data_IF_558856368772
#
_entry.id   IF_558856368772
#
_cell.length_a   1.000
_cell.length_b   1.000
_cell.length_c   1.000
_cell.angle_alpha   90.00
_cell.angle_beta   90.00
_cell.angle_gamma   90.00
#
_symmetry.space_group_name_H-M   'P 1'
#
loop_
_entity.id
_entity.type
_entity.pdbx_description
1 polymer ?
#
# COMPACT_ATOMS: atom_id res chain seq x y z
N UNK A 1 6.65 -53.80 -18.35
CA UNK A 1 7.79 -53.29 -18.66
C UNK A 1 8.13 -52.27 -19.87
N UNK A 2 7.32 -51.09 -19.72
CA UNK A 2 7.74 -50.18 -18.84
C UNK A 2 6.30 -49.12 -19.49
N UNK A 3 5.44 -48.88 -18.36
CA UNK A 3 4.59 -47.84 -18.41
C UNK A 3 5.12 -46.46 -17.81
N UNK A 4 5.41 -45.87 -18.58
CA UNK A 4 5.93 -44.39 -18.58
C UNK A 4 5.15 -43.72 -17.69
N UNK A 5 4.88 -43.71 -17.15
CA UNK A 5 4.26 -42.51 -16.01
C UNK A 5 4.42 -40.91 -16.84
N UNK A 6 3.97 -40.54 -17.94
CA UNK A 6 3.81 -39.09 -18.59
C UNK A 6 3.23 -38.46 -17.18
N UNK A 7 4.35 -38.16 -16.64
CA UNK A 7 3.85 -37.11 -15.50
C UNK A 7 3.13 -35.56 -16.16
N UNK A 8 2.05 -36.24 -16.53
CA UNK A 8 1.15 -34.84 -17.38
C UNK A 8 0.92 -33.04 -16.39
N UNK A 9 1.90 -32.74 -16.58
CA UNK A 9 2.02 -31.49 -16.04
C UNK A 9 0.58 -30.78 -17.06
N UNK A 10 -0.51 -30.99 -15.89
CA UNK A 10 -1.29 -30.01 -16.85
C UNK A 10 -1.23 -28.84 -17.53
N UNK A 11 -0.62 -28.80 -18.45
CA UNK A 11 -0.44 -27.76 -19.34
C UNK A 11 -1.86 -27.02 -19.88
N UNK A 12 -2.15 -25.64 -19.28
CA UNK A 12 -3.57 -25.31 -19.71
C UNK A 12 -3.03 -24.44 -21.14
N UNK A 13 -3.79 -25.49 -22.19
CA UNK A 13 -3.97 -25.69 -23.80
C UNK A 13 -4.40 -24.18 -24.09
N UNK A 14 -4.46 -23.04 -23.08
CA UNK A 14 -5.57 -22.19 -23.70
C UNK A 14 -4.45 -20.83 -23.18
N UNK A 15 -4.65 -20.04 -23.91
CA UNK A 15 -4.17 -18.57 -24.01
C UNK A 15 -4.60 -17.59 -22.51
N UNK A 16 -3.03 -17.49 -22.10
CA UNK A 16 -3.85 -16.69 -20.81
C UNK A 16 -4.81 -15.50 -20.80
N UNK A 17 -5.29 -14.63 -21.42
CA UNK A 17 -6.46 -14.11 -22.05
C UNK A 17 -7.79 -14.52 -21.76
N UNK A 18 -7.61 -15.67 -21.69
CA UNK A 18 -9.11 -16.61 -21.50
C UNK A 18 -9.52 -16.96 -20.10
N UNK A 19 -8.14 -17.79 -19.87
CA UNK A 19 -7.73 -17.92 -18.55
C UNK A 19 -7.83 -16.95 -17.67
N UNK A 20 -7.46 -15.41 -18.22
CA UNK A 20 -7.92 -14.10 -17.03
C UNK A 20 -9.48 -14.04 -17.22
N UNK A 21 -9.96 -14.16 -18.57
CA UNK A 21 -11.53 -14.24 -18.73
C UNK A 21 -12.68 -15.05 -17.91
N UNK A 22 -11.81 -16.59 -17.43
CA UNK A 22 -12.29 -17.30 -16.58
C UNK A 22 -12.41 -16.97 -15.53
N UNK A 23 -11.33 -16.13 -14.85
CA UNK A 23 -11.08 -15.75 -13.65
C UNK A 23 -12.05 -14.45 -13.31
N UNK A 24 -12.07 -13.94 -14.32
CA UNK A 24 -13.27 -12.79 -14.15
C UNK A 24 -14.95 -13.10 -13.40
N UNK A 25 -15.33 -14.59 -14.00
CA UNK A 25 -16.30 -15.04 -13.62
C UNK A 25 -16.15 -15.88 -12.35
N UNK A 26 -15.01 -16.16 -11.89
CA UNK A 26 -15.14 -16.66 -9.82
C UNK A 26 -15.03 -15.90 -9.30
N UNK A 27 -14.85 -15.84 -7.96
CA UNK A 27 -14.76 -15.39 -6.70
C UNK A 27 -13.34 -14.70 -6.49
N UNK A 28 -12.52 -14.13 -6.15
CA UNK A 28 -11.21 -14.09 -5.87
C UNK A 28 -10.79 -14.99 -4.55
N UNK A 29 -11.79 -15.35 -4.09
CA UNK A 29 -11.25 -16.14 -3.04
C UNK A 29 -11.36 -17.65 -3.91
N UNK A 30 -11.97 -18.36 -4.57
CA UNK A 30 -11.64 -19.10 -5.12
C UNK A 30 -10.58 -19.21 -6.60
N UNK A 31 -10.05 -17.97 -7.30
CA UNK A 31 -8.77 -17.82 -7.61
C UNK A 31 -8.00 -17.99 -6.79
N UNK A 32 -7.60 -17.61 -5.66
CA UNK A 32 -6.58 -18.05 -4.68
C UNK A 32 -6.07 -18.82 -4.45
N UNK A 33 -7.41 -20.08 -4.10
CA UNK A 33 -7.34 -21.82 -4.12
C UNK A 33 -6.76 -21.86 -5.40
N UNK A 34 -7.31 -21.64 -6.59
CA UNK A 34 -6.91 -22.12 -8.33
C UNK A 34 -5.49 -22.44 -7.96
N UNK A 35 -4.32 -21.27 -7.46
CA UNK A 35 -2.97 -21.13 -7.01
C UNK A 35 -2.13 -21.96 -6.82
N UNK A 36 -2.66 -23.46 -5.97
CA UNK A 36 -2.13 -24.74 -5.84
C UNK A 36 -1.96 -26.13 -6.71
N UNK A 37 -3.23 -25.44 -7.74
CA UNK A 37 -3.44 -26.23 -8.42
C UNK A 37 -1.71 -26.72 -9.88
N UNK A 38 -1.20 -25.42 -10.27
CA UNK A 38 0.08 -25.81 -11.47
C UNK A 38 0.86 -24.14 -11.44
N UNK A 39 1.56 -24.30 -11.44
CA UNK A 39 3.35 -23.14 -11.61
C UNK A 39 2.09 -22.19 -12.22
N UNK A 40 1.91 -22.42 -14.08
CA UNK A 40 0.84 -21.35 -14.41
C UNK A 40 -0.06 -20.75 -13.97
N UNK A 41 -1.09 -21.71 -13.61
CA UNK A 41 -1.83 -20.57 -12.81
C UNK A 41 -1.96 -20.09 -11.68
N UNK A 42 -0.81 -20.46 -10.70
CA UNK A 42 -0.28 -19.42 -10.07
C UNK A 42 0.31 -18.34 -10.27
N UNK A 43 1.22 -18.24 -11.66
CA UNK A 43 1.94 -16.96 -12.45
C UNK A 43 0.25 -16.06 -12.49
N UNK A 44 -0.96 -16.67 -13.46
CA UNK A 44 -1.65 -15.88 -13.84
C UNK A 44 -2.96 -15.31 -12.56
N UNK A 45 -3.00 -16.49 -11.84
CA UNK A 45 -3.60 -15.77 -10.40
C UNK A 45 -3.27 -15.23 -9.84
N UNK A 46 -1.81 -15.10 -9.26
CA UNK A 46 -1.07 -13.82 -8.89
C UNK A 46 -1.21 -12.47 -9.38
N UNK A 47 -1.22 -12.47 -10.80
CA UNK A 47 -1.30 -11.40 -11.53
C UNK A 47 -2.81 -10.56 -11.49
N UNK A 48 -3.98 -11.49 -11.40
CA UNK A 48 -5.36 -11.33 -11.21
C UNK A 48 -5.29 -10.23 -10.09
N UNK A 49 -4.87 -11.12 -8.78
CA UNK A 49 -5.26 -10.89 -7.61
C UNK A 49 -4.75 -9.17 -7.12
N UNK A 50 -3.22 -9.10 -7.87
CA UNK A 50 -2.75 -8.05 -8.06
C UNK A 50 -3.81 -6.90 -8.31
N UNK A 51 -3.99 -7.55 -9.72
CA UNK A 51 -4.62 -5.95 -10.58
C UNK A 51 -5.96 -5.91 -9.77
N UNK A 52 -6.77 -7.02 -9.25
CA UNK A 52 -8.16 -6.94 -8.62
C UNK A 52 -7.70 -5.49 -7.08
N UNK A 53 -6.62 -5.80 -6.30
CA UNK A 53 -6.44 -5.28 -5.24
C UNK A 53 -6.54 -3.60 -6.15
N UNK A 54 -5.92 -3.12 -6.94
CA UNK A 54 -5.12 -2.23 -7.53
C UNK A 54 -7.00 -1.91 -8.16
N UNK A 55 -7.46 -2.55 -8.73
CA UNK A 55 -8.67 -2.03 -9.22
C UNK A 55 -9.58 -1.57 -7.97
N UNK A 56 -9.96 -2.46 -7.14
CA UNK A 56 -10.03 -1.83 -5.49
C UNK A 56 -9.84 -0.35 -4.93
N UNK A 57 -8.89 -0.03 -4.90
CA UNK A 57 -8.47 1.06 -4.25
C UNK A 57 -8.35 2.05 -5.65
N UNK A 58 -8.59 2.31 -6.73
CA UNK A 58 -8.96 3.09 -7.78
C UNK A 58 -10.40 3.26 -7.86
N UNK A 59 -11.53 2.20 -7.61
CA UNK A 59 -12.59 2.04 -7.64
C UNK A 59 -13.04 2.78 -6.54
N UNK A 60 -12.35 3.02 -5.34
CA UNK A 60 -12.78 3.06 -3.76
C UNK A 60 -12.45 4.52 -3.80
N UNK A 61 -11.53 5.17 -4.36
CA UNK A 61 -10.54 6.33 -4.28
C UNK A 61 -11.38 7.63 -5.27
N UNK A 62 -12.50 7.26 -6.46
CA UNK A 62 -13.41 7.47 -7.41
C UNK A 62 -14.68 7.35 -6.72
N UNK A 63 -15.27 6.40 -5.95
CA UNK A 63 -16.23 6.59 -5.51
C UNK A 63 -16.11 7.81 -4.36
N UNK A 64 -15.49 7.96 -3.45
CA UNK A 64 -15.16 9.08 -2.25
C UNK A 64 -15.14 10.02 -2.68
N UNK A 65 -14.21 10.31 -3.63
CA UNK A 65 -14.34 11.58 -4.53
C UNK A 65 -15.68 12.07 -4.99
N UNK A 66 -16.58 11.20 -5.60
CA UNK A 66 -18.22 11.30 -5.95
C UNK A 66 -18.76 11.90 -5.00
N UNK A 67 -19.09 11.03 -3.89
CA UNK A 67 -19.39 11.44 -2.70
C UNK A 67 -19.15 12.36 -1.98
N UNK A 68 -17.83 12.95 -1.71
CA UNK A 68 -17.09 13.88 -1.36
C UNK A 68 -17.89 15.30 -2.33
N UNK A 69 -18.11 15.20 -3.39
CA UNK A 69 -18.20 16.31 -4.37
C UNK A 69 -19.69 16.50 -3.74
N UNK A 70 -20.61 16.01 -3.50
CA UNK A 70 -21.93 16.02 -3.29
C UNK A 70 -21.87 16.54 -1.77
N UNK A 71 -21.08 16.63 -1.45
CA UNK A 71 -21.09 16.94 0.66
C UNK A 71 -20.71 18.41 0.61
N UNK A 72 -21.52 19.57 1.83
CA UNK A 72 -21.14 20.29 1.97
C UNK A 72 -20.09 20.68 2.43
N UNK A 73 -19.48 21.64 2.58
CA UNK A 73 -18.06 22.05 2.65
C UNK A 73 -17.77 21.92 4.19
N UNK A 74 -18.60 22.66 5.34
CA UNK A 74 -18.76 22.68 6.27
C UNK A 74 -19.11 21.08 7.12
N UNK A 75 -18.31 20.86 7.94
CA UNK A 75 -18.25 19.58 8.90
C UNK A 75 -19.45 19.52 9.31
N UNK A 76 -20.11 20.25 10.41
CA UNK A 76 -21.09 20.48 11.11
C UNK A 76 -22.59 20.31 10.21
N UNK A 77 -22.37 20.45 9.12
CA UNK A 77 -23.19 20.28 7.99
C UNK A 77 -23.84 19.11 7.27
N UNK A 78 -21.86 18.62 6.94
CA UNK A 78 -22.13 17.71 6.36
C UNK A 78 -22.79 16.13 7.76
N UNK A 79 -22.85 16.35 8.56
CA UNK A 79 -23.31 15.09 9.94
C UNK A 79 -24.85 15.17 9.20
N UNK A 80 -25.46 16.07 8.99
CA UNK A 80 -27.06 16.20 9.01
C UNK A 80 -27.07 15.42 7.29
N UNK A 81 -26.24 15.72 6.35
CA UNK A 81 -26.43 15.29 5.39
C UNK A 81 -26.46 13.95 4.93
N UNK A 82 -27.76 14.08 3.95
CA UNK A 82 -28.18 12.23 3.81
C UNK A 82 -27.06 11.51 3.00
N UNK A 83 -25.77 12.19 2.24
CA UNK A 83 -24.59 11.53 1.98
C UNK A 83 -23.85 10.80 2.87
N UNK A 84 -23.82 11.82 4.41
CA UNK A 84 -22.39 11.46 4.91
C UNK A 84 -22.80 9.71 5.42
N UNK A 85 -23.34 9.22 5.74
CA UNK A 85 -23.02 7.58 6.35
C UNK A 85 -22.94 6.79 5.01
N UNK A 86 -23.15 7.33 3.59
CA UNK A 86 -22.59 7.07 2.45
C UNK A 86 -21.01 7.24 2.68
N UNK A 87 -20.52 8.14 2.79
CA UNK A 87 -19.42 9.09 3.17
C UNK A 87 -18.26 8.28 4.37
N UNK A 88 -18.73 8.15 5.47
CA UNK A 88 -18.77 7.49 6.25
C UNK A 88 -18.05 6.12 6.60
N UNK A 89 -18.90 5.16 5.44
CA UNK A 89 -18.73 3.93 5.61
C UNK A 89 -17.43 3.74 4.16
N UNK A 90 -17.27 4.69 3.45
CA UNK A 90 -16.25 4.67 2.37
C UNK A 90 -15.19 4.99 2.58
N UNK A 91 -15.20 6.21 4.03
CA UNK A 91 -13.99 6.00 4.62
C UNK A 91 -13.18 4.99 5.19
N UNK A 92 -14.10 4.06 6.38
CA UNK A 92 -13.91 3.28 6.95
C UNK A 92 -13.56 1.96 6.29
N UNK A 93 -14.00 2.00 5.15
CA UNK A 93 -13.37 0.96 4.00
C UNK A 93 -11.98 1.46 3.55
N UNK A 94 -11.89 2.68 3.02
CA UNK A 94 -10.78 3.21 2.97
C UNK A 94 -9.87 2.75 3.73
N UNK A 95 -9.91 2.67 4.81
CA UNK A 95 -8.89 2.85 6.56
C UNK A 95 -8.43 1.11 6.37
N UNK A 96 -9.52 0.23 6.17
CA UNK A 96 -9.25 -1.41 5.88
C UNK A 96 -8.04 -1.56 4.48
N UNK A 97 -8.53 -0.60 3.77
CA UNK A 97 -7.93 -1.13 2.43
C UNK A 97 -6.39 -0.52 2.38
N UNK A 98 -6.15 0.78 2.75
CA UNK A 98 -4.82 0.99 2.91
C UNK A 98 -4.23 0.34 4.30
N UNK A 99 -4.51 0.18 5.24
CA UNK A 99 -3.73 -0.78 6.31
C UNK A 99 -3.30 -2.21 5.15
N UNK A 100 -4.16 -3.01 4.76
CA UNK A 100 -3.88 -3.85 3.81
C UNK A 100 -2.36 -3.66 2.61
N UNK A 101 -2.65 -2.78 2.35
CA UNK A 101 -1.82 -1.73 0.96
C UNK A 101 -0.06 -1.61 1.96
N UNK A 102 -0.50 -1.11 3.27
CA UNK A 102 0.52 -1.04 3.78
C UNK A 102 1.71 -2.58 4.11
N UNK A 103 0.78 -3.39 4.72
CA UNK A 103 1.09 -4.98 5.17
C UNK A 103 1.78 -5.25 3.72
N UNK A 104 1.07 -5.82 2.70
CA UNK A 104 1.43 -6.46 1.36
C UNK A 104 2.14 -5.79 0.59
N UNK A 105 2.05 -4.25 0.40
CA UNK A 105 2.87 -3.63 -0.96
C UNK A 105 4.32 -3.78 -1.15
N UNK A 106 4.95 -3.94 -0.04
CA UNK A 106 6.31 -4.25 0.01
C UNK A 106 7.35 -5.02 -0.37
N UNK A 107 6.23 -6.61 -0.24
CA UNK A 107 6.50 -8.48 -0.80
C UNK A 107 5.88 -7.89 -2.06
N UNK A 108 5.13 -7.32 -2.30
CA UNK A 108 4.17 -7.66 -3.66
C UNK A 108 5.40 -6.87 -5.03
N UNK A 109 5.85 -5.72 -4.49
CA UNK A 109 7.05 -5.13 -5.07
C UNK A 109 8.13 -5.58 -5.36
N UNK A 110 8.60 -6.25 -4.24
CA UNK A 110 9.65 -7.19 -4.63
C UNK A 110 9.31 -8.33 -4.82
N UNK A 111 8.09 -8.55 -5.51
CA UNK A 111 8.04 -10.11 -5.94
C UNK A 111 8.32 -11.14 -5.01
N UNK A 112 7.59 -11.24 -4.31
CA UNK A 112 7.84 -12.41 -3.43
C UNK A 112 6.64 -13.09 -2.93
N UNK A 113 5.64 -12.16 -3.04
CA UNK A 113 4.47 -12.60 -2.78
C UNK A 113 3.33 -11.57 -3.52
N UNK A 114 2.35 -12.70 -4.08
CA UNK A 114 0.97 -11.42 -4.39
C UNK A 114 0.41 -11.30 -3.53
N UNK A 115 -0.91 -10.75 -3.79
CA UNK A 115 -1.92 -10.45 -2.94
C UNK A 115 -2.39 -12.12 -2.65
N UNK A 116 -2.99 -12.25 -1.56
CA UNK A 116 -3.23 -13.63 -0.80
C UNK A 116 -4.24 -13.43 -0.50
N UNK A 117 -4.95 -12.53 0.23
CA UNK A 117 -6.77 -13.14 0.64
C UNK A 117 -7.89 -12.92 -0.16
N UNK A 118 -7.52 -13.44 -1.10
CA UNK A 118 -9.20 -13.46 -2.03
C UNK A 118 -10.08 -12.72 -1.60
N UNK A 119 -10.75 -13.93 -0.20
CA UNK A 119 -12.03 -13.37 0.61
C UNK A 119 -12.33 -11.87 1.33
N UNK A 120 -10.85 -11.16 1.09
CA UNK A 120 -10.81 -9.94 1.49
C UNK A 120 -11.71 -8.98 0.21
N UNK A 121 -11.07 -9.07 -0.79
CA UNK A 121 -11.23 -8.26 -2.24
C UNK A 121 -13.19 -8.66 -2.20
N UNK A 122 -13.37 -9.99 -2.76
CA UNK A 122 -14.66 -10.33 -2.31
C UNK A 122 -15.93 -9.41 -1.81
N UNK A 123 -15.32 -9.73 -0.06
CA UNK A 123 -16.14 -8.68 0.72
C UNK A 123 -15.72 -7.50 0.53
N UNK A 124 -14.74 -6.93 -0.19
CA UNK A 124 -14.21 -5.47 -0.14
C UNK A 124 -15.70 -5.21 -1.23
N UNK A 125 -15.73 -5.46 -2.38
CA UNK A 125 -16.33 -5.80 -3.11
C UNK A 125 -17.93 -5.56 -3.30
N UNK A 126 -18.49 -6.27 -2.32
CA UNK A 126 -19.85 -6.73 -1.67
C UNK A 126 -19.72 -5.26 -1.36
N UNK A 127 -18.83 -5.03 0.18
CA UNK A 127 -19.27 -3.63 0.72
C UNK A 127 -19.44 -2.47 -0.26
N UNK A 128 -18.45 -2.55 -1.33
CA UNK A 128 -18.38 -1.25 -1.79
C UNK A 128 -19.99 -1.19 -2.69
N UNK A 129 -20.44 -2.13 -3.55
CA UNK A 129 -21.58 -1.96 -3.62
C UNK A 129 -23.22 -2.21 -3.56
N UNK A 130 -22.82 -2.65 -1.86
CA UNK A 130 -23.90 -2.37 -0.75
C UNK A 130 -24.01 -0.63 -0.93
N UNK A 131 -22.98 -0.41 -0.59
CA UNK A 131 -22.93 1.42 -0.34
C UNK A 131 -23.04 1.99 -1.37
N UNK A 132 -22.91 1.96 -3.00
CA UNK A 132 -23.34 2.30 -3.98
C UNK A 132 -24.69 2.17 -4.19
N UNK A 133 -25.51 0.94 -4.13
CA UNK A 133 -26.99 0.71 -4.33
C UNK A 133 -27.62 0.66 -3.36
N UNK A 134 -27.52 0.94 -2.25
CA UNK A 134 -28.74 1.04 -1.06
C UNK A 134 -28.83 2.53 -0.87
N UNK A 135 -30.44 2.61 -0.88
CA UNK A 135 -30.78 3.97 -0.91
C UNK A 135 -30.39 4.41 0.75
N UNK A 136 -30.54 3.43 1.63
CA UNK A 136 -30.46 3.76 3.34
C UNK A 136 -29.28 2.94 3.97
N UNK A 137 -28.18 3.30 4.08
CA UNK A 137 -27.18 2.23 4.91
C UNK A 137 -27.49 2.39 6.29
N UNK A 138 -27.17 0.76 6.54
CA UNK A 138 -26.98 0.21 8.20
C UNK A 138 -25.97 1.11 8.58
N UNK A 139 -26.36 0.95 10.18
CA UNK A 139 -24.77 1.40 10.59
C UNK A 139 -23.37 1.17 10.23
N UNK A 140 -22.38 1.90 9.96
CA UNK A 140 -21.42 1.47 9.68
C UNK A 140 -20.68 0.54 10.11
N UNK A 141 -20.38 0.58 11.66
CA UNK A 141 -20.12 -0.37 12.23
C UNK A 141 -20.56 -1.71 11.63
N UNK A 142 -21.66 -1.91 11.33
CA UNK A 142 -21.98 -3.21 11.10
C UNK A 142 -21.87 -3.47 9.73
N UNK A 143 -22.06 -2.43 8.32
CA UNK A 143 -21.57 -2.96 7.15
C UNK A 143 -20.17 -2.95 7.56
N UNK A 144 -19.32 -2.70 7.82
CA UNK A 144 -17.92 -2.92 7.91
C UNK A 144 -17.50 -4.27 8.62
N UNK A 145 -18.22 -4.96 9.24
CA UNK A 145 -17.73 -5.94 10.07
C UNK A 145 -17.28 -7.30 9.70
N UNK A 146 -17.59 -7.71 8.33
CA UNK A 146 -17.15 -9.22 8.05
C UNK A 146 -15.37 -8.60 7.23
N UNK A 147 -15.81 -7.02 6.46
CA UNK A 147 -14.62 -6.44 6.49
C UNK A 147 -13.72 -6.05 7.11
N UNK A 148 -14.17 -5.91 8.50
CA UNK A 148 -12.76 -5.61 9.75
C UNK A 148 -12.76 -7.04 10.09
N UNK A 149 -12.81 -7.72 10.38
CA UNK A 149 -12.75 -9.11 11.17
C UNK A 149 -11.72 -9.93 10.02
N UNK A 150 -12.59 -10.17 8.48
CA UNK A 150 -11.23 -10.86 7.81
C UNK A 150 -9.92 -9.90 7.11
N UNK A 151 -10.00 -8.80 7.36
CA UNK A 151 -8.64 -8.23 7.10
C UNK A 151 -8.07 -8.24 8.25
N UNK A 152 -8.23 -8.29 9.29
CA UNK A 152 -7.68 -8.70 10.87
C UNK A 152 -7.00 -10.04 10.36
N UNK A 153 -7.65 -10.74 10.37
CA UNK A 153 -7.10 -11.81 10.52
C UNK A 153 -6.02 -12.15 9.51
N UNK A 154 -6.16 -11.70 8.17
CA UNK A 154 -5.15 -12.01 7.39
C UNK A 154 -4.15 -10.70 7.49
N UNK A 155 -4.04 -9.39 7.80
CA UNK A 155 -3.08 -9.14 8.39
C UNK A 155 -2.13 -10.14 9.38
N UNK A 156 -2.77 -10.29 10.37
CA UNK A 156 -2.17 -11.43 11.79
C UNK A 156 -1.67 -12.52 11.03
N UNK A 157 -2.31 -13.52 10.27
CA UNK A 157 -1.84 -14.36 9.67
C UNK A 157 -0.47 -14.18 8.78
N UNK A 158 -0.54 -12.77 8.04
CA UNK A 158 0.68 -12.81 7.12
C UNK A 158 1.70 -11.83 7.77
N UNK A 159 1.38 -11.26 9.02
CA UNK A 159 2.84 -11.25 9.75
C UNK A 159 3.45 -12.04 10.66
N UNK A 160 2.46 -12.84 10.95
CA UNK A 160 3.54 -13.93 11.77
C UNK A 160 3.98 -15.07 11.19
N UNK A 161 3.32 -15.61 10.17
CA UNK A 161 3.25 -16.73 9.69
C UNK A 161 3.98 -16.36 8.01
N UNK A 162 3.64 -15.90 7.13
CA UNK A 162 4.14 -15.32 5.89
C UNK A 162 5.32 -14.44 6.17
N UNK A 163 5.09 -13.07 6.19
CA UNK A 163 6.35 -12.66 6.70
C UNK A 163 7.72 -12.49 7.33
N UNK A 164 7.87 -13.54 8.46
CA UNK A 164 9.17 -13.78 8.29
C UNK A 164 10.17 -14.71 7.70
N UNK A 165 9.24 -15.57 6.52
CA UNK A 165 9.96 -16.47 5.60
C UNK A 165 10.56 -15.43 4.72
N UNK A 166 10.28 -14.27 4.34
CA UNK A 166 10.44 -13.50 3.50
C UNK A 166 11.86 -12.36 3.60
N UNK A 167 12.04 -12.41 5.57
CA UNK A 167 12.41 -11.20 5.44
C UNK A 167 13.81 -10.70 5.11
N UNK A 168 14.48 -11.94 5.34
CA UNK A 168 16.14 -12.40 5.29
C UNK A 168 15.75 -11.92 3.42
N UNK A 169 15.30 -12.20 2.63
CA UNK A 169 15.25 -12.27 0.86
C UNK A 169 14.80 -10.71 0.99
N UNK A 170 14.25 -10.15 1.68
CA UNK A 170 13.52 -8.87 1.77
C UNK A 170 14.88 -7.46 1.59
N UNK A 171 15.37 -8.02 2.96
CA UNK A 171 16.86 -7.08 3.52
C UNK A 171 17.70 -7.12 2.58
N UNK A 172 18.14 -8.19 1.60
CA UNK A 172 18.74 -8.27 0.91
C UNK A 172 18.54 -7.36 -0.52
N UNK A 173 17.16 -7.45 -1.02
CA UNK A 173 16.54 -6.62 -2.17
C UNK A 173 16.55 -5.04 -2.00
N UNK A 174 16.08 -4.88 -0.95
CA UNK A 174 16.34 -3.00 0.15
C UNK A 174 17.79 -2.89 -0.02
N UNK A 175 18.51 -3.59 0.59
CA UNK A 175 20.33 -3.14 0.70
C UNK A 175 20.66 -2.79 -0.95
N UNK A 176 20.56 -3.89 -1.79
CA UNK A 176 20.97 -3.61 -3.55
C UNK A 176 20.49 -2.51 -3.93
N UNK A 177 18.67 -2.09 -3.49
CA UNK A 177 18.99 -1.25 -4.06
C UNK A 177 19.07 0.34 -3.51
N UNK A 178 19.62 0.55 -2.43
CA UNK A 178 20.24 1.29 -1.36
C UNK A 178 21.75 1.58 -2.31
N UNK A 179 22.34 0.59 -2.55
CA UNK A 179 23.84 0.70 -3.30
C UNK A 179 23.84 1.48 -4.58
N UNK A 180 22.12 1.22 -5.45
CA UNK A 180 22.11 1.61 -6.98
C UNK A 180 21.59 2.99 -6.72
N UNK A 181 21.40 3.63 -5.88
CA UNK A 181 21.10 5.19 -5.77
C UNK A 181 19.64 5.06 -6.34
N UNK A 182 18.79 4.02 -6.51
CA UNK A 182 17.42 4.60 -6.75
C UNK A 182 16.49 4.15 -5.99
N UNK A 183 16.24 5.94 -5.14
CA UNK A 183 15.24 6.18 -5.00
C UNK A 183 13.79 5.47 -4.96
N UNK A 184 13.41 4.13 -5.07
CA UNK A 184 12.43 3.93 -5.19
C UNK A 184 11.35 5.18 -4.08
N UNK A 185 10.46 5.90 -4.85
CA UNK A 185 9.51 6.76 -4.70
C UNK A 185 7.79 6.07 -4.76
N UNK A 186 7.73 5.77 -3.72
CA UNK A 186 6.24 5.01 -3.87
C UNK A 186 4.92 5.39 -4.38
N UNK A 187 5.26 6.89 -4.67
CA UNK A 187 4.20 7.75 -5.56
C UNK A 187 4.52 7.37 -7.01
N UNK A 188 5.64 7.17 -7.33
CA UNK A 188 6.25 7.38 -8.65
C UNK A 188 6.05 6.34 -9.74
N UNK A 189 5.45 5.26 -9.54
CA UNK A 189 4.89 4.24 -9.82
C UNK A 189 3.84 4.47 -10.72
N UNK A 190 2.32 5.12 -10.05
CA UNK A 190 1.00 5.30 -10.10
C UNK A 190 0.81 6.35 -11.23
N UNK A 191 1.71 6.69 -11.81
CA UNK A 191 1.42 7.33 -13.21
C UNK A 191 1.69 6.60 -14.69
N UNK A 192 1.93 5.59 -14.42
CA UNK A 192 2.81 4.82 -15.66
C UNK A 192 1.63 3.54 -15.94
N UNK A 193 -0.01 3.89 -16.07
CA UNK A 193 -0.66 2.73 -17.16
C UNK A 193 0.33 2.26 -18.38
N UNK A 194 1.07 1.06 -18.50
CA UNK A 194 1.06 0.86 -19.74
C UNK A 194 2.04 -0.51 -19.23
N UNK A 195 1.36 -1.69 -20.09
CA UNK A 195 2.27 -2.79 -19.82
C UNK A 195 3.08 -3.25 -20.77
N UNK A 196 4.72 -3.33 -19.78
CA UNK A 196 5.95 -3.70 -20.91
C UNK A 196 6.53 -5.74 -20.43
N UNK A 197 6.08 -6.23 -20.78
CA UNK A 197 6.23 -8.18 -20.78
C UNK A 197 7.88 -8.09 -20.76
N UNK A 198 8.66 -8.61 -20.25
CA UNK A 198 9.88 -9.07 -20.43
C UNK A 198 10.41 -10.18 -21.93
N UNK A 199 10.13 -9.39 -23.17
CA UNK A 199 10.28 -10.20 -24.48
C UNK A 199 12.19 -10.11 -24.22
N UNK A 200 12.37 -11.79 -24.69
CA UNK A 200 13.99 -12.34 -25.22
C UNK A 200 13.90 -11.85 -26.43
N UNK A 201 14.76 -10.94 -26.93
CA UNK A 201 15.20 -10.40 -28.40
C UNK A 201 15.06 -11.36 -29.18
N UNK A 202 14.42 -11.27 -30.34
CA UNK A 202 14.72 -11.32 -31.69
C UNK A 202 14.03 -10.24 -32.91
N UNK A 203 14.74 -9.94 -34.00
CA UNK A 203 15.02 -8.73 -34.66
C UNK A 203 13.91 -8.51 -35.33
N UNK A 204 13.99 -6.95 -35.72
CA UNK A 204 14.04 -6.52 -37.25
C UNK A 204 12.70 -6.31 -37.75
N UNK A 205 12.73 -4.58 -37.64
CA UNK A 205 11.78 -3.57 -38.62
C UNK A 205 10.05 -3.41 -38.62
N UNK A 206 9.98 -2.10 -37.85
CA UNK A 206 9.05 -1.26 -38.44
C UNK A 206 9.14 0.10 -37.88
N UNK A 207 8.93 1.06 -39.30
CA UNK A 207 9.98 2.04 -39.13
C UNK A 207 8.40 2.64 -38.92
N UNK A 208 8.78 4.24 -38.49
CA UNK A 208 7.58 5.13 -38.38
C UNK A 208 6.68 5.40 -38.43
N UNK A 209 5.30 5.82 -36.95
CA UNK A 209 4.74 7.25 -37.33
C UNK A 209 5.17 8.27 -36.28
N UNK A 210 5.37 9.47 -36.79
CA UNK A 210 6.13 10.24 -35.71
C UNK A 210 5.01 11.19 -35.81
N UNK A 211 4.34 11.62 -34.47
CA UNK A 211 3.66 12.99 -34.73
C UNK A 211 3.32 13.35 -33.14
N UNK A 212 4.45 14.57 -32.85
CA UNK A 212 4.15 15.87 -31.59
C UNK A 212 3.90 15.53 -30.64
N UNK A 213 5.25 15.12 -30.01
CA UNK A 213 5.34 15.66 -28.48
C UNK A 213 6.26 16.66 -28.32
N UNK A 214 5.76 17.53 -28.67
CA UNK A 214 6.62 18.76 -28.65
C UNK A 214 5.86 19.37 -27.73
N UNK A 215 4.70 20.01 -26.65
CA UNK A 215 5.10 20.45 -25.73
C UNK A 215 4.52 20.35 -24.44
N UNK A 216 5.49 19.88 -23.33
CA UNK A 216 4.87 19.83 -21.77
C UNK A 216 6.12 19.66 -21.34
N UNK A 217 7.32 19.91 -21.63
CA UNK A 217 8.68 19.88 -20.81
C UNK A 217 9.04 21.01 -19.99
N UNK A 218 8.33 22.22 -20.15
CA UNK A 218 8.59 23.72 -19.57
C UNK A 218 8.01 23.94 -18.33
N UNK A 219 7.01 23.04 -17.76
CA UNK A 219 5.99 23.80 -16.77
C UNK A 219 6.50 23.05 -15.18
N UNK A 220 7.10 22.08 -15.74
CA UNK A 220 7.49 21.10 -14.24
C UNK A 220 8.74 21.46 -13.73
N UNK A 221 9.07 22.37 -14.21
CA UNK A 221 10.83 22.47 -13.07
C UNK A 221 10.61 23.97 -12.09
N UNK A 222 9.43 24.50 -11.98
CA UNK A 222 9.15 25.92 -11.23
C UNK A 222 8.66 25.25 -9.78
N UNK A 223 8.57 24.51 -9.82
CA UNK A 223 7.91 24.19 -8.06
C UNK A 223 8.99 23.16 -7.35
N UNK A 224 9.55 22.39 -8.15
CA UNK A 224 10.96 21.12 -7.45
C UNK A 224 12.05 22.10 -6.80
N UNK A 225 12.11 23.16 -7.51
CA UNK A 225 13.14 24.11 -6.99
C UNK A 225 12.83 24.94 -5.80
N UNK A 226 11.76 25.71 -5.50
CA UNK A 226 11.10 26.02 -4.64
C UNK A 226 11.11 24.89 -3.72
N UNK A 227 10.63 23.42 -3.46
CA UNK A 227 10.72 22.84 -2.69
C UNK A 227 12.13 22.44 -2.28
N UNK A 228 12.35 22.19 -3.23
CA UNK A 228 14.47 22.24 -2.73
C UNK A 228 14.84 23.31 -1.57
N UNK A 229 14.89 24.08 -2.03
CA UNK A 229 15.14 25.68 -1.12
C UNK A 229 14.24 25.37 0.79
N UNK A 230 12.43 25.11 0.10
CA UNK A 230 12.27 24.66 1.78
C UNK A 230 12.75 23.54 2.40
N UNK A 231 13.23 22.39 1.91
CA UNK A 231 13.68 21.32 2.79
C UNK A 231 14.61 21.46 3.22
N UNK A 232 15.80 22.44 2.37
CA UNK A 232 17.32 22.75 2.76
C UNK A 232 17.12 23.45 4.21
N UNK A 233 16.34 24.19 4.09
CA UNK A 233 16.02 25.45 5.14
C UNK A 233 15.77 24.34 6.27
N UNK A 234 14.12 23.86 6.08
CA UNK A 234 14.12 22.98 7.13
C UNK A 234 15.31 21.88 8.34
N UNK A 235 16.03 21.62 7.21
CA UNK A 235 17.13 20.58 7.63
C UNK A 235 17.96 20.93 8.50
N UNK A 236 18.18 22.49 8.29
CA UNK A 236 19.27 23.81 9.03
C UNK A 236 18.35 23.94 10.18
N UNK A 237 17.23 23.96 10.22
CA UNK A 237 16.61 24.65 11.60
C UNK A 237 16.38 23.37 12.39
N UNK A 238 16.43 22.19 11.96
CA UNK A 238 16.49 20.63 13.02
C UNK A 238 17.51 20.81 13.07
N UNK A 239 18.61 20.44 12.20
CA UNK A 239 19.98 20.69 12.90
C UNK A 239 20.65 21.79 14.12
N UNK A 240 19.97 23.27 13.88
CA UNK A 240 20.17 23.91 15.30
C UNK A 240 19.41 23.72 16.27
N UNK A 241 18.20 23.29 15.95
CA UNK A 241 16.86 22.71 17.22
C UNK A 241 17.86 21.51 18.18
N UNK A 242 18.66 20.55 17.05
CA UNK A 242 18.89 19.30 17.92
C UNK A 242 20.56 20.09 18.45
N UNK A 243 21.36 20.71 18.20
CA UNK A 243 22.27 21.64 19.05
C UNK A 243 21.50 22.34 20.44
N UNK A 244 20.92 22.99 20.16
CA UNK A 244 20.07 23.52 21.62
C UNK A 244 19.64 22.67 22.21
N UNK A 245 18.68 21.40 21.71
CA UNK A 245 18.55 20.33 22.40
C UNK A 245 19.55 19.42 23.49
N UNK A 246 20.89 19.48 22.75
CA UNK A 246 21.94 19.01 23.81
C UNK A 246 22.12 19.82 24.67
N UNK A 247 22.51 21.15 24.57
CA UNK A 247 23.19 22.39 25.51
C UNK A 247 22.33 22.57 26.62
N UNK A 248 20.84 22.51 26.23
CA UNK A 248 19.77 22.02 27.39
C UNK A 248 19.71 20.72 28.34
N UNK A 249 20.07 19.77 27.26
CA UNK A 249 20.28 18.60 28.49
C UNK A 249 21.33 18.62 29.28
N UNK A 250 22.47 18.95 29.33
CA UNK A 250 23.93 19.48 29.67
C UNK A 250 23.24 20.46 31.00
N UNK A 251 22.82 21.52 30.44
CA UNK A 251 22.12 22.31 31.44
C UNK A 251 21.15 21.47 32.63
N UNK A 252 20.17 20.27 32.43
CA UNK A 252 19.73 19.66 33.00
C UNK A 252 20.23 18.87 33.85
N UNK A 253 21.46 18.39 33.35
CA UNK A 253 22.51 17.91 34.01
C UNK A 253 23.15 18.22 35.10
N UNK A 254 23.59 19.08 34.81
CA UNK A 254 24.38 20.11 35.40
C UNK A 254 23.40 20.59 37.10
N UNK A 255 22.22 20.94 36.66
CA UNK A 255 21.34 21.13 37.51
C UNK A 255 20.97 20.35 38.58
N UNK A 256 20.45 19.00 37.80
CA UNK A 256 20.73 17.58 38.86
C UNK A 256 21.44 17.34 39.81
N UNK A 257 22.69 18.05 38.86
CA UNK A 257 24.44 16.99 40.30
C UNK A 257 24.34 18.59 41.30
N UNK A 258 23.54 19.99 40.84
CA UNK A 258 23.37 20.96 41.92
C UNK A 258 22.24 20.64 42.56
N UNK A 259 21.36 19.90 42.79
CA UNK A 259 20.36 19.71 43.55
C UNK A 259 20.84 18.60 44.32
N UNK A 260 21.48 17.40 43.24
CA UNK A 260 21.88 16.51 44.88
C UNK A 260 23.25 16.90 45.56
N UNK A 261 23.88 17.71 45.10
CA UNK A 261 24.47 18.21 46.03
C UNK A 261 24.10 18.94 47.34
N UNK A 262 23.22 19.98 47.11
CA UNK A 262 21.82 20.10 48.01
C UNK A 262 21.34 19.87 48.70
N UNK A 263 20.72 18.30 48.45
CA UNK A 263 20.52 17.67 48.80
C UNK A 263 21.17 16.98 50.05
N UNK A 264 22.22 16.79 49.69
CA UNK A 264 23.15 15.89 50.22
C UNK A 264 23.81 16.97 51.94
N UNK A 265 24.07 18.26 51.72
CA UNK A 265 23.76 19.04 52.33
C UNK A 265 23.13 19.59 53.38
N UNK A 266 21.89 19.43 52.64
CA UNK A 266 20.42 19.27 53.78
C UNK A 266 20.24 18.23 54.64
N UNK A 267 20.40 16.97 54.36
CA UNK A 267 20.63 15.91 54.96
C UNK A 267 21.93 15.97 56.40
N UNK A 268 23.30 16.57 55.55
CA UNK A 268 24.02 16.47 56.85
C UNK A 268 23.68 17.63 58.28
N UNK A 269 23.16 18.72 57.82
CA UNK A 269 22.79 19.51 58.74
C UNK A 269 21.29 19.43 59.71
N UNK A 270 20.84 18.22 58.64
CA UNK A 270 19.59 17.91 59.59
C UNK A 270 19.98 16.65 60.56
N UNK A 271 21.31 16.29 60.56
CA UNK A 271 21.94 15.00 61.11
C UNK A 271 22.77 15.72 62.66
N UNK A 272 22.96 17.04 62.89
CA UNK A 272 23.23 18.10 63.88
C UNK A 272 22.00 18.13 64.35
#
# INVERSE_FOLDING_TARGET
MDVTLTQDCMQINLPEEMVLKIFGLLSYEDVAKVRLVCKQMNIIACSHLNSGFNAAQDELSKTIKQVKDGLPRRESERRKHHLYPKHDALIGLDTRLSLLRMTYIKYIMAGMTCFIPGRVLDEFFLVLKKIKTLPQLPSTCKLLQEMRDISSMAIEHFDDVISPRFQKSLNAHFSLSFRNNSVIDINDFWHESQVEVPQKTHNSNFKKLSWKVGKCRSLQNRSTLSMKKVVSKQRAELQQLKSMMSKKNKQVQNLKSTVSTQEKTLKEVQSQ
#
